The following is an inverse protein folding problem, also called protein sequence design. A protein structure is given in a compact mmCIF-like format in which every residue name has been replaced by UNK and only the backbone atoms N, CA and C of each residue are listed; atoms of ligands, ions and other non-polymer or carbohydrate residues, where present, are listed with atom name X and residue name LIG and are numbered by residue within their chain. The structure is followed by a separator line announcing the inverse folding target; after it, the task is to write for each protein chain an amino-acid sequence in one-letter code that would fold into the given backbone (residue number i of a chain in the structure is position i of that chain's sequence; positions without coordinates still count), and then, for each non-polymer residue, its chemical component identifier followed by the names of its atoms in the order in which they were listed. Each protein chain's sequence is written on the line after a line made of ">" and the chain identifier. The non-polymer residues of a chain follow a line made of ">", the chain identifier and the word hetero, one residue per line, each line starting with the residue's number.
data_IF_283289739881
#
_entry.id   IF_283289739881
#
_cell.length_a   1.000
_cell.length_b   1.000
_cell.length_c   1.000
_cell.angle_alpha   90.00
_cell.angle_beta   90.00
_cell.angle_gamma   90.00
#
_symmetry.space_group_name_H-M   'P 1'
#
loop_
_entity.id
_entity.type
_entity.pdbx_description
1 polymer ?
#
# COMPACT_ATOMS: atom_id res chain seq x y z
N UNK A 1 -15.67 21.76 14.98
CA UNK A 1 -14.76 20.57 14.48
C UNK A 1 -15.09 20.12 13.04
N UNK A 2 -14.45 20.30 12.35
CA UNK A 2 -14.36 20.02 11.13
C UNK A 2 -14.21 17.90 11.04
N UNK A 3 -14.83 17.53 10.64
CA UNK A 3 -14.64 15.70 10.34
C UNK A 3 -13.75 15.52 9.34
N UNK A 4 -12.72 15.03 9.73
CA UNK A 4 -11.81 14.77 8.51
C UNK A 4 -12.23 13.85 6.94
N UNK A 5 -11.94 14.49 6.01
CA UNK A 5 -13.16 14.21 4.47
C UNK A 5 -12.02 13.32 3.83
N UNK A 6 -11.00 12.58 4.57
CA UNK A 6 -9.93 11.85 4.42
C UNK A 6 -10.22 10.33 4.31
N UNK A 7 -10.82 10.04 5.15
CA UNK A 7 -11.55 8.60 4.80
C UNK A 7 -12.65 8.31 3.88
N UNK A 8 -13.64 9.41 3.60
CA UNK A 8 -14.81 9.26 2.78
C UNK A 8 -14.18 9.24 1.21
N UNK A 9 -12.55 9.80 1.03
CA UNK A 9 -12.10 9.60 -0.19
C UNK A 9 -11.57 8.45 -0.32
N UNK A 10 -11.25 7.98 0.14
CA UNK A 10 -9.97 6.93 0.08
C UNK A 10 -10.75 5.33 -0.12
N UNK A 11 -12.24 5.31 0.62
CA UNK A 11 -13.41 4.29 0.44
C UNK A 11 -13.75 4.54 -0.97
N UNK A 12 -13.52 5.14 -1.92
CA UNK A 12 -14.21 5.29 -3.28
C UNK A 12 -12.90 5.70 -4.10
N UNK A 13 -11.47 4.90 -3.84
CA UNK A 13 -10.70 4.81 -4.94
C UNK A 13 -10.82 3.58 -5.53
N UNK A 14 -10.09 3.86 -6.37
CA UNK A 14 -9.77 2.13 -6.94
C UNK A 14 -8.87 1.03 -6.28
N UNK A 15 -9.34 -0.20 -6.35
CA UNK A 15 -9.16 -0.85 -5.48
C UNK A 15 -7.30 -1.14 -4.93
N UNK A 16 -6.70 -0.87 -6.37
CA UNK A 16 -5.18 -0.92 -6.47
C UNK A 16 -4.55 0.39 -5.43
N UNK A 17 -5.50 1.75 -5.15
CA UNK A 17 -4.55 2.50 -4.52
C UNK A 17 -5.05 2.24 -3.07
N UNK A 18 -6.51 1.64 -2.86
CA UNK A 18 -6.57 1.30 -1.47
C UNK A 18 -5.85 0.65 -1.22
N UNK A 19 -5.44 -0.67 -1.51
CA UNK A 19 -4.69 -1.66 -1.48
C UNK A 19 -3.13 -0.79 -1.08
N UNK A 20 -2.66 -0.05 -2.06
CA UNK A 20 -1.62 0.78 -1.59
C UNK A 20 -1.03 1.54 -0.35
N UNK A 21 -2.41 1.75 -0.23
CA UNK A 21 -2.76 2.72 1.28
C UNK A 21 -2.46 2.13 2.29
N UNK A 22 -2.94 1.04 1.90
CA UNK A 22 -3.19 0.02 3.20
C UNK A 22 -1.92 -0.86 3.62
N UNK A 23 -1.03 -0.96 2.72
CA UNK A 23 0.18 -1.55 2.94
C UNK A 23 1.31 -0.56 3.52
N UNK A 24 1.35 0.80 2.23
CA UNK A 24 2.29 1.91 3.11
C UNK A 24 1.86 1.90 4.89
N UNK A 25 0.54 1.91 5.32
CA UNK A 25 0.00 1.88 6.48
C UNK A 25 0.45 0.86 6.99
N UNK A 26 0.92 -0.30 6.92
CA UNK A 26 1.36 -1.59 7.04
C UNK A 26 2.74 -1.15 7.80
N UNK A 27 3.47 -1.07 6.67
CA UNK A 27 5.25 -0.53 6.51
C UNK A 27 5.49 0.48 7.60
N UNK A 28 4.62 1.61 7.55
CA UNK A 28 4.94 2.31 8.64
C UNK A 28 4.91 2.55 10.12
N UNK A 29 3.22 1.35 10.48
CA UNK A 29 2.94 0.92 11.58
C UNK A 29 4.27 -0.35 12.55
N UNK A 30 4.71 -0.62 11.09
CA UNK A 30 5.86 -1.95 11.55
C UNK A 30 7.90 -1.20 11.71
N UNK A 31 7.54 0.12 11.40
CA UNK A 31 8.84 0.76 11.32
C UNK A 31 9.46 0.29 10.23
N UNK A 32 9.36 -0.30 9.07
CA UNK A 32 9.76 -0.78 8.31
C UNK A 32 10.74 0.31 7.74
N UNK A 33 12.18 0.41 7.76
CA UNK A 33 12.79 1.43 6.44
C UNK A 33 12.35 1.34 4.93
N UNK A 34 12.41 2.59 4.31
CA UNK A 34 11.85 2.10 3.11
C UNK A 34 12.75 1.90 1.66
N UNK A 35 13.85 1.95 2.21
CA UNK A 35 14.53 0.81 1.04
C UNK A 35 14.72 -0.39 1.81
N UNK A 36 14.08 -1.15 2.58
CA UNK A 36 13.68 -2.31 2.94
C UNK A 36 12.97 -3.06 2.54
N UNK A 37 11.91 -1.84 2.48
CA UNK A 37 10.28 -2.18 2.12
C UNK A 37 10.05 -2.02 0.57
N UNK A 38 11.24 -0.81 -0.09
CA UNK A 38 11.06 -1.06 -1.93
C UNK A 38 11.86 -2.27 -1.87
N UNK A 39 12.59 -3.12 -1.48
CA UNK A 39 13.47 -4.45 -2.20
C UNK A 39 12.41 -5.25 -1.97
N UNK A 40 11.50 -5.81 -0.54
CA UNK A 40 10.56 -6.41 -0.38
C UNK A 40 9.32 -6.59 -1.41
N UNK A 41 9.17 -5.55 -1.63
CA UNK A 41 8.18 -4.55 -2.77
C UNK A 41 8.14 -5.05 -4.24
N UNK A 42 9.52 -4.97 -4.11
CA UNK A 42 9.91 -5.71 -5.97
C UNK A 42 10.07 -7.65 -5.73
N UNK A 43 10.37 -8.16 -4.61
CA UNK A 43 10.25 -9.64 -4.60
C UNK A 43 8.99 -9.76 -5.05
N UNK A 44 7.96 -9.07 -4.04
CA UNK A 44 6.29 -9.70 -4.12
C UNK A 44 6.06 -9.05 -5.36
N UNK A 45 6.40 -7.80 -6.10
CA UNK A 45 5.99 -7.63 -7.27
C UNK A 45 6.31 -8.91 -8.69
N UNK A 46 7.72 -9.36 -8.95
CA UNK A 46 7.96 -10.31 -9.46
C UNK A 46 7.39 -11.73 -9.20
N UNK A 47 6.51 -12.08 -7.71
CA UNK A 47 5.97 -13.09 -7.77
C UNK A 47 4.58 -13.06 -8.14
N UNK A 48 4.05 -12.15 -8.19
CA UNK A 48 2.62 -11.49 -8.56
C UNK A 48 2.70 -11.64 -10.34
N UNK A 49 3.34 -10.87 -11.12
CA UNK A 49 4.12 -10.95 -12.39
C UNK A 49 4.32 -12.89 -12.96
N UNK A 50 4.95 -13.21 -12.39
CA UNK A 50 4.86 -14.40 -12.51
C UNK A 50 3.56 -15.94 -12.68
N UNK A 51 2.18 -14.99 -11.96
CA UNK A 51 1.06 -15.72 -11.86
C UNK A 51 0.26 -15.32 -12.60
N UNK A 52 0.76 -14.03 -13.44
CA UNK A 52 -0.22 -13.67 -14.72
C UNK A 52 0.23 -14.71 -15.92
N UNK A 53 1.51 -15.34 -16.12
CA UNK A 53 2.12 -15.62 -17.38
C UNK A 53 1.48 -17.02 -17.49
#
# INVERSE_FOLDING_TARGET
>A
MTKDNSSASLAEAPEDIQLAVDLIYLLESNEIEPQVALSALEIVRKDLEAKLE
#
